data_IF_329819115159
#
_entry.id   IF_329819115159
#
_cell.length_a   1.000
_cell.length_b   1.000
_cell.length_c   1.000
_cell.angle_alpha   90.00
_cell.angle_beta   90.00
_cell.angle_gamma   90.00
#
_symmetry.space_group_name_H-M   'P 1'
#
loop_
_entity.id
_entity.type
_entity.pdbx_description
1 polymer ?
#
# COMPACT_ATOMS: atom_id res chain seq x y z
N UNK A 1 26.32 -12.26 13.46
CA UNK A 1 26.27 -11.58 12.72
C UNK A 1 25.54 -12.33 11.42
N UNK A 2 25.25 -13.08 10.93
CA UNK A 2 24.29 -13.82 10.34
C UNK A 2 22.74 -13.69 10.76
N UNK A 3 22.12 -13.34 11.50
CA UNK A 3 20.58 -13.12 12.29
C UNK A 3 20.19 -11.98 12.01
N UNK A 4 20.65 -10.72 11.07
CA UNK A 4 20.48 -9.62 10.42
C UNK A 4 20.44 -9.25 8.98
N UNK A 5 20.24 -10.17 8.30
CA UNK A 5 19.92 -9.79 6.76
C UNK A 5 18.79 -9.95 6.36
N UNK A 6 17.72 -9.34 6.83
CA UNK A 6 16.60 -9.67 6.33
C UNK A 6 15.75 -8.05 4.75
N UNK A 7 17.17 -7.25 4.64
CA UNK A 7 16.87 -6.60 3.67
C UNK A 7 17.62 -6.85 2.35
N UNK A 8 18.76 -7.87 2.30
CA UNK A 8 19.70 -8.04 1.16
C UNK A 8 19.02 -8.58 -0.54
N UNK A 9 17.68 -9.44 -0.07
CA UNK A 9 17.25 -10.14 -0.97
C UNK A 9 15.88 -9.86 -1.77
N UNK A 10 16.13 -8.28 -2.09
CA UNK A 10 14.69 -7.90 -3.60
C UNK A 10 15.35 -7.05 -4.19
N UNK A 11 15.95 -7.26 -5.52
CA UNK A 11 16.00 -6.27 -6.73
C UNK A 11 14.30 -5.59 -6.46
N UNK A 12 13.54 -6.57 -6.66
CA UNK A 12 12.03 -6.31 -6.52
C UNK A 12 11.76 -4.95 -5.86
N UNK A 13 11.78 -4.80 -4.89
CA UNK A 13 12.00 -3.58 -3.68
C UNK A 13 12.37 -2.58 -4.03
N UNK A 14 13.09 -2.29 -5.17
CA UNK A 14 13.98 -1.27 -5.71
C UNK A 14 13.29 -0.92 -6.93
N UNK A 15 12.98 -1.69 -7.64
CA UNK A 15 11.86 -1.27 -8.95
C UNK A 15 10.50 -0.91 -8.82
N UNK A 16 10.59 -1.43 -7.46
CA UNK A 16 8.77 -0.65 -7.21
C UNK A 16 8.89 0.25 -6.39
N UNK A 17 9.75 0.61 -6.10
CA UNK A 17 10.42 2.32 -5.29
C UNK A 17 10.59 3.42 -6.47
N UNK A 18 11.40 2.66 -7.57
CA UNK A 18 11.57 3.44 -8.83
C UNK A 18 10.37 4.08 -9.51
N UNK A 19 9.71 2.89 -9.85
CA UNK A 19 8.18 2.98 -10.43
C UNK A 19 7.16 4.17 -9.36
N UNK A 20 7.63 3.45 -8.92
CA UNK A 20 6.61 4.24 -7.09
C UNK A 20 6.54 6.08 -7.19
N UNK A 21 8.36 6.08 -7.20
CA UNK A 21 8.61 7.43 -7.08
C UNK A 21 8.54 8.12 -8.61
N UNK A 22 8.33 7.78 -9.89
CA UNK A 22 8.31 8.52 -11.01
C UNK A 22 6.83 8.36 -11.05
N UNK A 23 5.80 8.03 -10.57
CA UNK A 23 4.55 7.69 -10.51
C UNK A 23 4.08 9.28 -9.83
N UNK A 24 4.40 9.08 -8.34
CA UNK A 24 4.34 10.09 -7.67
C UNK A 24 5.19 11.89 -7.83
N UNK A 25 5.98 11.91 -8.66
CA UNK A 25 7.22 12.98 -9.32
C UNK A 25 5.93 13.51 -10.25
N UNK A 26 4.91 12.72 -10.97
CA UNK A 26 4.09 12.73 -11.87
C UNK A 26 2.79 13.53 -11.14
N UNK A 27 2.34 12.92 -10.40
CA UNK A 27 1.24 13.64 -9.95
C UNK A 27 1.82 14.25 -9.16
N UNK A 28 2.98 15.25 -8.48
CA UNK A 28 3.60 15.93 -7.61
C UNK A 28 3.40 17.39 -8.74
N UNK A 29 3.99 16.37 -10.06
CA UNK A 29 3.52 18.08 -11.15
C UNK A 29 2.60 18.68 -11.46
N UNK A 30 1.20 17.63 -11.09
CA UNK A 30 0.04 17.74 -11.87
C UNK A 30 -0.46 18.50 -10.98
N UNK A 31 -0.13 18.28 -9.41
CA UNK A 31 -1.07 18.90 -7.69
C UNK A 31 0.05 20.49 -7.93
N UNK A 32 1.14 19.90 -8.17
CA UNK A 32 2.27 21.53 -7.41
C UNK A 32 2.92 21.98 -8.72
N UNK A 33 2.31 22.54 -10.14
CA UNK A 33 3.14 22.68 -11.43
C UNK A 33 4.43 23.66 -11.12
N UNK A 34 4.47 24.81 -10.20
CA UNK A 34 5.38 24.99 -9.76
C UNK A 34 6.50 24.21 -9.00
N UNK A 35 6.72 23.34 -8.71
CA UNK A 35 7.59 22.41 -8.27
C UNK A 35 8.52 21.69 -9.75
N UNK A 36 7.80 21.98 -10.89
CA UNK A 36 7.93 20.71 -11.99
C UNK A 36 9.46 20.99 -12.14
N UNK A 37 9.99 22.11 -12.34
CA UNK A 37 11.76 22.08 -12.62
C UNK A 37 12.38 21.10 -11.22
N UNK A 38 12.27 21.17 -10.26
CA UNK A 38 12.74 20.34 -9.31
C UNK A 38 12.35 19.02 -9.36
N UNK A 39 11.25 18.86 -9.18
CA UNK A 39 10.75 17.11 -9.88
C UNK A 39 11.45 16.50 -10.89
N UNK A 40 11.85 17.38 -12.29
CA UNK A 40 12.70 17.01 -13.19
C UNK A 40 13.81 16.54 -13.03
N UNK A 41 14.71 17.64 -12.15
CA UNK A 41 16.02 17.26 -11.56
C UNK A 41 15.72 16.05 -10.65
N UNK A 42 14.57 15.68 -9.72
CA UNK A 42 14.97 14.54 -9.11
C UNK A 42 14.64 13.53 -9.86
N UNK A 43 13.69 13.23 -10.96
CA UNK A 43 13.53 12.21 -12.06
C UNK A 43 14.79 11.70 -12.74
N UNK A 44 15.27 13.00 -13.26
CA UNK A 44 16.57 12.90 -13.71
C UNK A 44 17.68 12.15 -13.75
N UNK A 45 17.57 12.55 -11.49
CA UNK A 45 19.18 11.95 -10.84
C UNK A 45 18.45 10.84 -10.19
N UNK A 46 17.39 10.38 -10.25
CA UNK A 46 16.65 9.18 -9.67
C UNK A 46 16.58 7.84 -10.19
N UNK A 47 16.22 8.13 -11.66
CA UNK A 47 16.52 7.07 -12.69
C UNK A 47 17.46 5.96 -12.67
N UNK A 48 18.69 6.68 -12.15
CA UNK A 48 20.00 6.10 -11.94
C UNK A 48 20.18 5.39 -10.35
N UNK A 49 19.54 6.10 -9.01
CA UNK A 49 19.47 5.61 -7.99
C UNK A 49 18.87 4.39 -7.60
N UNK A 50 17.98 4.07 -8.51
CA UNK A 50 16.57 2.80 -7.94
C UNK A 50 17.15 1.56 -8.78
N UNK A 51 18.50 1.29 -8.27
CA UNK A 51 18.55 0.02 -8.72
C UNK A 51 19.41 -0.72 -7.12
N UNK A 52 19.31 -2.03 -7.68
CA UNK A 52 19.98 -2.82 -6.33
C UNK A 52 21.32 -3.00 -6.19
N UNK A 53 22.16 -2.51 -7.20
CA UNK A 53 23.53 -2.03 -7.42
C UNK A 53 23.39 -0.70 -6.94
N UNK A 54 22.46 0.50 -7.03
CA UNK A 54 22.50 1.87 -6.36
C UNK A 54 22.21 1.75 -4.71
N UNK A 55 21.29 1.13 -4.63
CA UNK A 55 20.85 1.05 -2.69
C UNK A 55 22.01 0.42 -2.20
N UNK A 56 22.81 -0.87 -2.92
CA UNK A 56 24.19 -1.10 -2.09
C UNK A 56 25.12 -0.59 -2.36
N UNK A 57 25.01 0.28 -3.38
CA UNK A 57 26.47 1.04 -3.34
C UNK A 57 26.06 2.70 -2.76
N UNK A 58 24.75 3.06 -2.21
CA UNK A 58 24.80 3.93 -1.68
C UNK A 58 25.02 3.72 -0.44
N UNK A 59 24.74 2.81 0.34
CA UNK A 59 25.23 1.57 1.23
C UNK A 59 26.77 1.69 1.37
N UNK A 60 27.36 1.04 0.67
CA UNK A 60 28.48 1.57 0.22
C UNK A 60 29.33 2.79 0.00
N UNK A 61 29.01 3.78 -0.35
CA UNK A 61 28.67 5.16 -0.30
C UNK A 61 28.61 5.86 1.00
N UNK A 62 28.04 5.11 1.89
CA UNK A 62 27.54 6.44 2.91
C UNK A 62 28.41 5.53 4.42
N UNK A 63 28.57 4.52 3.88
CA UNK A 63 29.87 3.45 4.78
C UNK A 63 30.87 3.26 4.38
N UNK A 64 31.93 3.93 4.55
CA UNK A 64 33.22 2.77 4.47
C UNK A 64 33.93 1.72 4.92
N UNK A 65 33.38 0.94 4.65
CA UNK A 65 34.11 -0.38 5.55
C UNK A 65 33.10 -1.12 6.03
N UNK A 66 33.79 -2.73 6.46
CA UNK A 66 32.49 -3.61 7.28
C UNK A 66 32.12 -3.00 8.71
N UNK A 67 31.68 -2.25 9.01
CA UNK A 67 31.55 -1.63 10.18
C UNK A 67 29.79 -1.17 10.21
N UNK A 68 28.99 -1.79 9.39
CA UNK A 68 27.39 -1.01 9.38
C UNK A 68 27.13 -1.17 11.42
N UNK A 69 26.51 0.09 11.36
CA UNK A 69 25.98 0.76 12.90
C UNK A 69 24.55 0.10 12.64
N UNK A 70 24.00 -0.03 13.97
CA UNK A 70 22.08 -0.14 14.13
C UNK A 70 21.93 0.77 13.57
N UNK A 71 20.80 0.64 13.05
CA UNK A 71 20.11 1.65 12.35
C UNK A 71 18.54 1.31 12.74
N UNK A 72 17.63 2.46 13.20
CA UNK A 72 16.31 2.33 13.13
C UNK A 72 15.59 2.12 12.39
N UNK A 73 15.61 2.50 10.97
CA UNK A 73 15.35 2.27 9.87
C UNK A 73 14.27 2.73 9.65
N UNK A 74 13.24 3.90 10.36
CA UNK A 74 11.93 4.40 10.75
C UNK A 74 11.70 5.16 12.37
N UNK A 75 12.84 5.75 12.13
CA UNK A 75 12.63 7.57 12.79
C UNK A 75 12.61 8.43 12.36
N UNK A 76 11.07 8.87 12.90
CA UNK A 76 10.34 9.96 12.79
C UNK A 76 10.09 10.79 14.36
N UNK A 77 9.52 11.72 13.92
CA UNK A 77 8.92 12.02 15.00
C UNK A 77 7.80 11.34 16.17
N UNK A 78 6.71 10.70 15.76
CA UNK A 78 5.83 10.00 16.19
C UNK A 78 6.92 9.01 17.04
N UNK A 79 7.51 8.17 16.52
CA UNK A 79 7.95 7.37 17.34
C UNK A 79 9.28 7.77 18.13
N UNK A 80 9.14 9.12 18.44
CA UNK A 80 10.24 9.63 19.50
C UNK A 80 9.15 10.07 20.65
N UNK A 81 9.43 9.37 21.62
CA UNK A 81 8.68 9.47 23.06
C UNK A 81 9.19 10.97 23.68
N UNK A 82 8.36 12.08 23.99
CA UNK A 82 8.69 13.16 24.73
C UNK A 82 8.08 13.18 25.90
N UNK A 83 8.80 13.77 27.03
CA UNK A 83 8.24 14.12 28.74
C UNK A 83 8.41 15.50 28.39
N UNK A 84 8.34 16.65 29.37
CA UNK A 84 8.34 18.10 28.92
C UNK A 84 8.94 18.45 30.25
N UNK A 85 10.33 18.68 31.12
CA UNK A 85 10.31 19.55 32.08
C UNK A 85 9.49 20.73 32.49
N UNK A 86 10.06 20.76 33.93
CA UNK A 86 9.32 21.66 34.66
C UNK A 86 9.26 23.34 33.85
N UNK A 87 10.39 23.36 32.85
CA UNK A 87 10.55 25.01 32.34
C UNK A 87 9.53 24.67 30.70
N UNK A 88 8.58 23.68 30.30
CA UNK A 88 8.23 22.86 29.43
C UNK A 88 8.57 22.80 28.36
N UNK A 89 10.69 22.35 28.65
CA UNK A 89 11.20 21.94 27.14
C UNK A 89 11.27 20.22 26.95
N UNK A 90 10.85 19.98 25.56
CA UNK A 90 11.00 18.75 25.46
C UNK A 90 12.45 17.92 25.94
N UNK A 91 12.18 16.83 26.47
CA UNK A 91 13.27 15.61 27.34
C UNK A 91 12.61 14.74 26.28
N UNK A 92 13.39 14.08 25.74
CA UNK A 92 13.39 12.20 25.09
C UNK A 92 13.39 11.53 26.34
N UNK A 93 12.18 10.73 26.26
CA UNK A 93 11.84 9.31 27.16
C UNK A 93 12.24 8.34 26.44
N UNK A 94 11.67 7.96 25.32
CA UNK A 94 11.79 6.77 24.39
C UNK A 94 11.99 6.85 22.93
N UNK A 95 12.52 5.84 22.78
CA UNK A 95 12.39 5.99 20.86
C UNK A 95 11.75 3.94 21.21
N UNK A 96 10.76 3.99 19.92
CA UNK A 96 10.10 3.26 19.90
C UNK A 96 9.74 2.79 18.45
N UNK A 97 8.92 1.33 18.38
CA UNK A 97 9.00 1.22 16.81
C UNK A 97 10.17 0.71 16.07
N UNK A 98 10.92 0.09 16.76
CA UNK A 98 12.19 -0.52 15.87
C UNK A 98 11.43 -1.82 15.18
N UNK A 99 10.55 -2.08 14.31
CA UNK A 99 10.29 -2.76 13.57
C UNK A 99 10.76 -2.82 12.22
N UNK A 100 11.93 -1.57 11.82
CA UNK A 100 12.83 -1.43 10.64
C UNK A 100 14.44 -1.45 11.06
N UNK A 101 14.60 -1.94 12.40
CA UNK A 101 15.75 -2.28 12.81
C UNK A 101 16.90 -3.21 11.53
N UNK A 102 17.88 -2.53 11.20
CA UNK A 102 18.76 -3.12 10.37
C UNK A 102 20.20 -2.58 10.53
N UNK A 103 20.82 -3.22 10.18
CA UNK A 103 22.75 -2.82 10.21
C UNK A 103 22.61 -2.23 8.40
N UNK A 104 23.05 -0.84 9.20
CA UNK A 104 23.30 0.23 7.78
C UNK A 104 24.25 1.34 8.35
N UNK A 105 23.65 2.46 6.96
CA UNK A 105 24.70 3.84 7.11
C UNK A 105 23.29 4.72 8.70
N UNK A 106 24.08 5.52 9.67
CA UNK A 106 23.20 5.97 10.62
C UNK A 106 22.77 7.31 9.90
N UNK A 107 23.24 7.71 8.75
CA UNK A 107 22.81 9.30 8.08
C UNK A 107 21.44 8.49 7.84
N UNK A 108 20.91 7.07 7.42
CA UNK A 108 19.69 7.43 6.99
C UNK A 108 18.89 7.72 7.75
N UNK A 109 18.84 7.05 9.49
CA UNK A 109 18.14 7.91 10.43
C UNK A 109 18.32 9.46 10.71
N UNK A 110 19.40 10.13 10.10
CA UNK A 110 19.46 11.82 10.79
C UNK A 110 18.42 12.22 9.39
N UNK A 111 18.87 11.69 8.34
CA UNK A 111 17.55 12.10 7.48
C UNK A 111 16.23 12.23 7.68
N UNK A 112 15.50 10.76 8.32
CA UNK A 112 14.32 10.59 8.17
C UNK A 112 13.84 11.56 9.61
N UNK A 113 14.88 11.68 10.66
CA UNK A 113 14.37 12.54 11.93
C UNK A 113 14.93 14.37 11.25
N UNK A 114 15.32 14.71 10.61
CA UNK A 114 15.85 15.62 10.26
C UNK A 114 14.51 16.60 9.67
N UNK A 115 14.17 15.39 8.41
CA UNK A 115 12.73 15.83 7.83
C UNK A 115 11.56 16.37 8.32
N UNK A 116 11.47 15.22 9.62
CA UNK A 116 9.94 14.81 10.70
C UNK A 116 10.43 15.96 11.56
N UNK A 117 11.52 16.06 12.31
CA UNK A 117 11.83 17.47 13.17
C UNK A 117 12.18 18.68 12.98
N UNK A 118 12.54 19.02 11.80
CA UNK A 118 12.79 20.38 11.34
C UNK A 118 11.73 20.58 9.88
N UNK A 119 11.37 22.36 10.26
CA UNK A 119 10.86 22.72 9.16
C UNK A 119 12.14 23.13 8.03
N UNK A 120 11.22 23.61 6.88
CA UNK A 120 12.24 23.78 5.94
C UNK A 120 12.97 24.96 6.09
N UNK A 121 12.38 25.99 6.93
CA UNK A 121 13.43 27.44 7.34
C UNK A 121 14.60 26.41 8.27
N UNK A 122 14.12 25.71 9.47
CA UNK A 122 14.80 25.94 10.28
C UNK A 122 16.12 24.39 9.93
N UNK A 123 15.93 23.85 8.45
CA UNK A 123 16.68 22.66 8.40
C UNK A 123 17.55 23.52 7.16
N UNK A 124 17.12 23.86 6.27
CA UNK A 124 17.94 25.37 5.91
C UNK A 124 19.20 26.16 6.40
N UNK A 125 18.43 26.59 7.71
CA UNK A 125 19.48 27.30 8.15
C UNK A 125 20.47 26.73 9.36
N UNK A 126 20.29 25.36 9.82
CA UNK A 126 20.80 24.96 10.98
C UNK A 126 21.38 23.34 10.71
N UNK A 127 21.46 22.79 9.08
CA UNK A 127 21.68 21.61 9.13
C UNK A 127 22.67 21.33 9.40
N UNK A 128 23.78 21.94 8.59
CA UNK A 128 25.36 21.76 8.83
C UNK A 128 25.92 21.72 9.91
N UNK A 129 25.10 22.72 10.99
CA UNK A 129 25.47 22.61 11.88
C UNK A 129 25.23 21.39 12.99
N UNK A 130 24.00 21.12 12.48
CA UNK A 130 23.60 19.77 13.24
C UNK A 130 24.34 18.18 12.79
N UNK A 131 24.71 18.45 11.74
CA UNK A 131 25.65 17.62 10.80
C UNK A 131 26.88 17.86 11.71
N UNK A 132 27.36 18.47 11.78
CA UNK A 132 28.87 18.74 12.20
C UNK A 132 28.80 18.20 13.55
N UNK A 133 27.52 18.45 14.80
CA UNK A 133 27.57 18.02 15.79
C UNK A 133 27.90 16.61 16.28
N UNK A 134 27.14 15.80 15.28
CA UNK A 134 26.78 14.52 14.68
C UNK A 134 28.04 13.85 14.49
N UNK A 135 28.87 14.62 13.53
CA UNK A 135 29.84 13.83 13.06
C UNK A 135 30.73 13.82 14.47
N UNK A 136 31.31 15.25 15.28
CA UNK A 136 32.28 15.15 16.60
C UNK A 136 31.72 14.16 17.57
N UNK A 137 30.16 13.86 17.28
CA UNK A 137 29.83 13.08 18.47
C UNK A 137 30.30 11.47 18.13
N UNK A 138 29.89 11.18 16.97
CA UNK A 138 30.26 9.78 16.03
C UNK A 138 31.68 9.54 16.84
N UNK A 139 32.71 10.46 16.47
CA UNK A 139 34.45 10.55 16.44
C UNK A 139 34.53 10.37 17.91
N UNK A 140 34.24 11.27 19.05
CA UNK A 140 34.21 11.19 19.86
C UNK A 140 33.83 9.57 20.84
N UNK A 141 32.89 8.82 20.18
CA UNK A 141 32.07 8.04 20.82
C UNK A 141 32.19 6.54 20.34
N UNK A 142 33.07 6.23 19.09
CA UNK A 142 33.31 5.44 18.35
C UNK A 142 34.90 5.19 18.59
N UNK A 143 35.14 3.73 18.68
CA UNK A 143 36.43 3.47 18.80
C UNK A 143 37.66 4.12 17.10
N UNK A 144 38.60 4.77 17.34
CA UNK A 144 39.63 4.94 16.36
C UNK A 144 39.64 4.67 14.77
N UNK A 145 39.10 2.91 15.14
CA UNK A 145 39.63 2.29 13.86
C UNK A 145 38.04 2.02 13.45
N UNK A 146 37.13 2.48 13.87
CA UNK A 146 35.45 2.03 13.61
C UNK A 146 35.20 3.38 13.03
N UNK A 147 36.16 4.20 11.98
CA UNK A 147 35.62 5.93 11.41
C UNK A 147 34.94 5.03 10.30
N UNK A 148 33.65 5.54 10.05
CA UNK A 148 33.32 5.71 8.64
C UNK A 148 33.47 6.73 7.94
N UNK A 149 33.84 7.60 8.45
CA UNK A 149 34.26 8.59 7.22
C UNK A 149 35.88 9.00 7.74
N UNK A 150 37.00 9.31 6.56
CA UNK A 150 37.85 10.08 6.73
C UNK A 150 38.01 12.15 6.93
N UNK A 151 36.62 12.21 7.23
CA UNK A 151 36.83 13.79 7.02
C UNK A 151 35.49 14.30 7.26
N UNK A 152 35.53 15.56 7.98
CA UNK A 152 33.75 16.04 8.22
C UNK A 152 33.10 16.70 6.62
N UNK A 153 33.85 16.75 5.67
CA UNK A 153 33.60 17.15 4.06
C UNK A 153 33.37 15.70 3.10
N UNK A 154 33.80 14.80 3.77
CA UNK A 154 33.24 13.25 3.59
C UNK A 154 31.57 12.24 4.26
N UNK A 155 32.09 13.31 5.07
CA UNK A 155 30.61 12.97 5.67
C UNK A 155 29.35 13.51 5.17
N UNK A 156 29.69 14.74 5.07
CA UNK A 156 29.06 16.22 4.56
C UNK A 156 27.87 15.39 3.15
N UNK A 157 29.09 15.17 2.30
CA UNK A 157 28.88 14.65 1.38
C UNK A 157 27.93 13.45 0.87
N UNK A 158 28.43 12.36 1.84
CA UNK A 158 27.83 11.26 2.06
C UNK A 158 25.95 11.55 2.68
N UNK A 159 26.22 12.62 3.21
CA UNK A 159 24.62 13.02 4.00
C UNK A 159 23.87 13.44 2.13
N UNK A 160 24.82 14.48 2.08
CA UNK A 160 23.54 14.73 0.61
C UNK A 160 23.51 13.58 -0.01
N UNK A 161 23.85 12.62 -0.24
CA UNK A 161 23.84 11.27 -1.19
C UNK A 161 22.61 10.91 -0.51
N UNK A 162 22.79 10.43 1.28
CA UNK A 162 21.26 9.83 1.69
C UNK A 162 20.09 10.93 1.42
N UNK A 163 20.21 11.89 1.95
CA UNK A 163 19.05 12.43 1.95
C UNK A 163 18.18 12.69 0.38
N UNK A 164 19.45 12.37 -0.86
CA UNK A 164 18.57 12.62 -2.11
C UNK A 164 18.69 10.74 -2.13
N UNK A 165 18.47 10.12 -1.43
CA UNK A 165 17.87 8.93 -1.94
C UNK A 165 16.64 8.50 -0.61
N UNK A 166 16.99 8.78 0.18
CA UNK A 166 15.94 8.77 1.29
C UNK A 166 14.51 9.72 0.95
N UNK A 167 14.40 10.83 1.13
CA UNK A 167 14.39 11.89 0.25
C UNK A 167 13.30 11.03 -0.91
N UNK A 168 13.61 10.51 -1.95
CA UNK A 168 13.59 10.22 -2.89
C UNK A 168 12.55 8.91 -3.15
N UNK A 169 12.71 8.33 -1.45
CA UNK A 169 11.71 6.85 -1.06
C UNK A 169 10.41 7.49 -0.64
N UNK A 170 10.70 8.23 0.46
CA UNK A 170 9.48 9.37 0.87
C UNK A 170 8.34 9.99 0.35
N UNK A 171 9.06 10.68 -0.80
CA UNK A 171 8.20 11.82 -1.66
C UNK A 171 6.82 10.79 -2.33
N UNK A 172 6.49 9.48 -2.27
CA UNK A 172 5.91 8.55 -2.85
C UNK A 172 4.53 8.59 -1.81
N UNK A 173 4.70 8.65 -0.47
CA UNK A 173 3.93 8.26 0.88
C UNK A 173 3.57 9.58 1.34
N UNK A 174 3.38 10.73 0.50
CA UNK A 174 2.80 12.00 1.01
C UNK A 174 1.51 12.49 0.38
N UNK A 175 0.98 10.90 -0.43
CA UNK A 175 -0.40 11.11 -0.73
C UNK A 175 -1.57 11.34 -0.07
N UNK A 176 -1.41 11.65 1.38
CA UNK A 176 -2.89 11.72 2.15
C UNK A 176 -3.65 12.98 2.12
N UNK A 177 -3.44 13.42 0.84
CA UNK A 177 -4.32 14.72 0.62
C UNK A 177 -5.69 13.82 0.07
N UNK A 178 -5.26 12.62 -0.65
CA UNK A 178 -6.64 11.72 -1.25
C UNK A 178 -7.79 11.21 -0.07
N UNK A 179 -7.26 11.30 1.26
CA UNK A 179 -8.36 10.52 2.03
C UNK A 179 -8.98 11.82 2.42
N UNK A 180 -8.01 12.97 2.52
CA UNK A 180 -8.82 13.84 3.19
C UNK A 180 -9.89 14.41 2.29
N UNK A 181 -9.77 14.23 0.64
CA UNK A 181 -10.47 14.90 -0.23
C UNK A 181 -11.59 13.95 0.15
N UNK A 182 -11.68 12.28 -0.27
CA UNK A 182 -12.50 11.83 0.07
C UNK A 182 -13.74 12.12 1.56
N UNK A 183 -13.19 12.38 2.67
CA UNK A 183 -13.94 12.88 3.77
C UNK A 183 -14.88 14.09 3.86
N UNK A 184 -13.99 14.83 2.75
CA UNK A 184 -14.03 16.17 2.63
C UNK A 184 -15.57 16.90 1.93
N UNK A 185 -15.28 15.36 0.84
CA UNK A 185 -16.04 15.07 -0.24
C UNK A 185 -17.42 14.55 -0.14
N UNK A 186 -17.34 13.41 0.57
CA UNK A 186 -18.43 12.39 0.96
C UNK A 186 -19.62 13.07 0.99
N UNK A 187 -20.09 13.39 2.42
CA UNK A 187 -21.47 14.19 2.36
C UNK A 187 -22.14 14.89 1.35
N UNK A 188 -21.25 16.10 0.80
CA UNK A 188 -21.86 17.23 -0.24
C UNK A 188 -21.55 16.83 -1.42
N UNK A 189 -20.99 16.16 -2.19
CA UNK A 189 -20.29 15.69 -3.53
C UNK A 189 -20.42 14.74 -4.12
N UNK A 190 -20.20 13.66 -2.85
CA UNK A 190 -20.50 12.02 -3.40
C UNK A 190 -21.57 11.63 -2.98
N UNK A 191 -22.32 12.55 -2.35
CA UNK A 191 -23.59 12.00 -1.49
C UNK A 191 -23.58 10.93 -0.52
N UNK A 192 -22.86 10.21 -0.26
CA UNK A 192 -22.40 8.90 0.64
C UNK A 192 -23.71 9.04 1.58
N UNK A 193 -24.72 8.07 1.94
CA UNK A 193 -26.10 8.30 2.96
C UNK A 193 -25.10 7.81 4.33
N UNK A 194 -25.55 8.24 5.09
CA UNK A 194 -25.01 7.90 7.10
C UNK A 194 -25.28 6.61 7.21
N UNK A 195 -26.27 5.92 6.35
CA UNK A 195 -26.22 4.45 6.62
C UNK A 195 -25.03 3.84 6.22
N UNK A 196 -24.06 4.21 5.28
CA UNK A 196 -22.71 3.55 5.45
C UNK A 196 -21.79 3.80 6.59
N UNK A 197 -21.49 2.83 6.71
CA UNK A 197 -20.26 3.13 8.18
C UNK A 197 -19.33 3.40 7.78
N UNK A 198 -18.86 4.90 8.12
CA UNK A 198 -17.58 5.39 7.94
C UNK A 198 -17.25 6.18 9.27
N UNK A 199 -16.19 6.20 9.35
CA UNK A 199 -15.22 6.93 10.72
C UNK A 199 -15.65 7.90 10.53
N UNK A 200 -16.59 8.99 11.49
CA UNK A 200 -16.91 10.19 11.90
C UNK A 200 -15.28 10.97 11.32
N UNK A 201 -15.82 11.66 10.70
CA UNK A 201 -14.80 12.77 10.36
C UNK A 201 -14.82 14.20 10.71
N UNK A 202 -13.96 14.57 11.89
CA UNK A 202 -14.08 16.07 12.39
C UNK A 202 -13.63 17.23 11.76
N UNK A 203 -12.38 16.87 11.29
CA UNK A 203 -11.74 17.96 10.16
C UNK A 203 -10.47 17.34 9.92
N UNK A 204 -10.22 17.88 8.70
CA UNK A 204 -8.68 17.78 8.27
C UNK A 204 -8.04 19.00 7.14
N UNK A 205 -6.75 18.97 7.21
CA UNK A 205 -6.16 19.81 5.86
C UNK A 205 -5.29 19.25 4.98
N UNK A 206 -4.97 19.16 3.74
CA UNK A 206 -4.35 18.93 2.73
C UNK A 206 -3.34 19.23 3.91
N UNK A 207 -1.92 18.55 2.81
CA UNK A 207 -0.83 19.43 3.33
C UNK A 207 -0.36 21.01 2.63
N UNK A 208 0.47 21.53 3.26
CA UNK A 208 0.59 23.00 3.45
C UNK A 208 2.07 23.47 3.51
N UNK A 209 2.36 24.53 2.65
CA UNK A 209 4.62 24.50 3.10
C UNK A 209 4.37 25.15 4.56
N UNK A 210 3.43 26.24 5.11
CA UNK A 210 3.65 27.14 6.01
C UNK A 210 3.28 26.57 7.52
N UNK A 211 3.01 24.95 7.02
CA UNK A 211 2.92 23.83 8.64
C UNK A 211 3.71 22.98 8.42
N UNK A 212 4.81 22.91 7.02
CA UNK A 212 4.87 21.48 7.12
C UNK A 212 4.39 20.08 6.90
N UNK A 213 3.07 20.47 7.32
CA UNK A 213 2.01 18.99 7.54
C UNK A 213 0.66 19.01 6.65
N UNK A 214 -0.11 18.12 6.65
CA UNK A 214 -1.02 17.67 6.70
C UNK A 214 -1.56 16.89 7.73
N UNK A 215 -2.91 16.92 7.96
CA UNK A 215 -4.03 16.28 8.88
C UNK A 215 -5.13 16.23 8.61
N UNK A 216 -5.86 14.87 9.62
CA UNK A 216 -6.70 14.14 9.47
C UNK A 216 -7.11 13.98 10.62
N UNK A 217 -8.66 13.95 11.45
CA UNK A 217 -8.98 13.75 12.45
C UNK A 217 -10.42 13.26 12.25
N UNK A 218 -10.29 12.16 12.44
CA UNK A 218 -11.43 10.85 12.74
C UNK A 218 -11.56 10.71 14.05
N UNK A 219 -12.80 10.08 14.18
CA UNK A 219 -12.96 9.34 15.28
C UNK A 219 -11.99 7.98 15.37
N UNK A 220 -11.80 8.38 16.86
CA UNK A 220 -11.48 6.81 17.34
C UNK A 220 -12.44 5.96 17.97
N UNK A 221 -12.68 4.89 17.17
CA UNK A 221 -12.85 3.49 17.48
C UNK A 221 -12.95 2.73 18.36
N UNK A 222 -13.20 2.18 19.51
CA UNK A 222 -12.38 1.42 20.42
C UNK A 222 -13.34 -0.47 19.84
N UNK A 223 -12.40 -1.06 20.30
CA UNK A 223 -12.79 -2.49 20.83
C UNK A 223 -13.11 -3.31 19.61
N UNK A 224 -12.28 -2.69 18.54
CA UNK A 224 -11.98 -3.45 17.64
C UNK A 224 -11.33 -4.73 17.49
N UNK A 225 -11.92 -5.57 16.51
CA UNK A 225 -11.69 -7.26 15.90
C UNK A 225 -11.04 -7.04 14.58
N UNK A 226 -9.88 -7.57 14.21
CA UNK A 226 -8.74 -7.77 13.49
C UNK A 226 -9.16 -8.80 12.94
N UNK A 227 -9.84 -8.57 10.90
CA UNK A 227 -9.88 -9.79 10.46
C UNK A 227 -8.84 -9.39 9.11
N UNK A 228 -7.50 -10.47 9.57
CA UNK A 228 -6.30 -10.85 8.71
C UNK A 228 -7.15 -11.44 7.23
N UNK A 229 -6.30 -12.06 6.52
CA UNK A 229 -6.50 -12.09 5.30
C UNK A 229 -6.54 -13.85 5.41
N UNK A 230 -5.92 -14.34 6.72
CA UNK A 230 -6.49 -15.80 7.38
C UNK A 230 -7.47 -16.11 7.73
N UNK A 231 -8.41 -14.63 7.93
CA UNK A 231 -9.62 -15.16 8.49
C UNK A 231 -10.71 -15.48 7.27
N UNK A 232 -11.84 -15.97 7.74
CA UNK A 232 -12.81 -15.47 6.54
C UNK A 232 -14.31 -14.90 7.21
N UNK A 233 -14.93 -14.05 6.28
CA UNK A 233 -15.83 -13.77 7.12
C UNK A 233 -17.23 -14.66 6.46
N UNK A 234 -18.00 -14.64 7.72
CA UNK A 234 -19.44 -15.38 7.46
C UNK A 234 -20.19 -14.72 6.46
N UNK A 235 -21.07 -15.38 5.82
CA UNK A 235 -22.10 -15.28 5.03
C UNK A 235 -22.51 -13.91 5.20
N UNK A 236 -23.39 -13.58 6.31
CA UNK A 236 -24.01 -12.26 7.15
C UNK A 236 -22.98 -11.15 6.42
N UNK A 237 -22.44 -10.97 7.46
CA UNK A 237 -21.63 -9.59 7.31
C UNK A 237 -21.03 -9.66 5.64
N UNK A 238 -20.46 -10.59 5.32
CA UNK A 238 -20.50 -10.61 3.72
C UNK A 238 -21.14 -10.02 2.82
N UNK A 239 -22.71 -10.12 2.62
CA UNK A 239 -23.13 -9.75 2.02
C UNK A 239 -23.80 -8.45 2.55
N UNK A 240 -23.43 -8.04 3.65
CA UNK A 240 -24.01 -6.33 4.17
C UNK A 240 -23.20 -5.55 3.59
N UNK A 241 -21.33 -5.99 3.56
CA UNK A 241 -20.57 -5.11 2.89
C UNK A 241 -20.99 -5.57 1.12
N UNK A 242 -21.27 -6.53 0.92
CA UNK A 242 -21.39 -6.03 -0.88
C UNK A 242 -22.86 -4.99 -0.99
N UNK A 243 -23.51 -4.52 -0.03
CA UNK A 243 -24.71 -3.92 -0.08
C UNK A 243 -24.21 -2.56 0.54
N UNK A 244 -23.34 -2.15 0.95
CA UNK A 244 -22.85 -1.10 1.29
C UNK A 244 -21.75 -0.78 -0.11
N UNK A 245 -21.12 -1.57 -0.65
CA UNK A 245 -20.47 -1.34 -1.60
C UNK A 245 -21.13 -1.08 -3.20
N UNK A 246 -22.78 -1.89 -3.32
CA UNK A 246 -23.50 -1.31 -4.08
C UNK A 246 -24.38 0.23 -4.15
N UNK A 247 -24.00 0.46 -2.66
CA UNK A 247 -24.45 1.80 -2.65
C UNK A 247 -23.35 2.95 -2.85
N UNK A 248 -22.37 2.66 -2.42
CA UNK A 248 -21.19 3.18 -2.70
C UNK A 248 -20.54 3.60 -4.28
N UNK A 249 -21.37 2.41 -5.09
CA UNK A 249 -20.95 2.29 -6.63
C UNK A 249 -22.02 3.54 -7.01
N UNK A 250 -23.12 2.97 -7.10
CA UNK A 250 -24.22 3.71 -7.73
C UNK A 250 -23.73 5.48 -7.41
N UNK A 251 -22.95 6.18 -6.21
CA UNK A 251 -22.58 7.42 -6.37
C UNK A 251 -21.87 8.02 -7.61
N UNK A 252 -20.82 7.14 -8.41
CA UNK A 252 -20.00 7.62 -9.15
C UNK A 252 -21.23 7.91 -10.67
N UNK A 253 -22.38 7.49 -10.43
CA UNK A 253 -23.98 7.92 -11.63
C UNK A 253 -23.69 9.59 -11.38
N UNK A 254 -23.92 9.90 -10.11
CA UNK A 254 -24.15 11.03 -9.84
C UNK A 254 -23.03 12.31 -10.08
N UNK A 255 -22.17 11.86 -10.71
CA UNK A 255 -21.02 12.07 -10.73
C UNK A 255 -19.90 12.28 -11.82
N UNK A 256 -20.65 11.74 -12.66
CA UNK A 256 -20.20 11.34 -14.19
C UNK A 256 -19.74 13.02 -14.67
N UNK A 257 -20.88 13.57 -14.66
CA UNK A 257 -20.82 15.35 -14.97
C UNK A 257 -19.57 16.54 -14.24
N UNK A 258 -19.55 16.08 -12.83
CA UNK A 258 -18.69 16.71 -11.98
C UNK A 258 -17.40 16.33 -12.02
N UNK A 259 -17.23 15.10 -12.06
CA UNK A 259 -15.79 14.94 -11.53
C UNK A 259 -14.95 14.64 -13.48
N UNK A 260 -15.09 15.23 -14.24
CA UNK A 260 -14.34 15.73 -15.65
C UNK A 260 -13.47 16.73 -14.84
N UNK A 261 -13.56 17.65 -13.86
CA UNK A 261 -12.92 18.10 -13.20
C UNK A 261 -11.56 17.55 -12.36
N UNK A 262 -12.02 16.25 -11.55
CA UNK A 262 -11.07 15.68 -11.05
C UNK A 262 -10.85 14.70 -11.66
N UNK A 263 -9.46 14.76 -12.53
CA UNK A 263 -8.51 13.55 -13.65
C UNK A 263 -8.20 12.89 -12.26
N UNK A 264 -8.43 12.01 -11.80
CA UNK A 264 -8.30 10.73 -10.96
C UNK A 264 -8.22 9.58 -12.13
N UNK A 265 -6.66 9.73 -12.61
CA UNK A 265 -6.32 8.50 -13.32
C UNK A 265 -6.21 7.33 -12.29
N UNK A 266 -6.63 6.04 -12.45
CA UNK A 266 -6.88 5.33 -11.68
C UNK A 266 -5.17 4.55 -11.15
N UNK A 267 -5.36 5.01 -9.58
CA UNK A 267 -4.22 4.52 -8.89
C UNK A 267 -3.52 3.24 -9.46
N UNK A 268 -4.49 2.27 -9.43
CA UNK A 268 -4.13 1.25 -9.66
C UNK A 268 -3.78 1.26 -11.49
N UNK A 269 -3.75 1.65 -12.19
CA UNK A 269 -3.20 1.74 -13.84
C UNK A 269 -1.83 1.89 -13.59
N UNK A 270 -1.47 2.75 -12.74
CA UNK A 270 -0.22 3.14 -12.56
C UNK A 270 0.39 2.42 -11.69
N UNK A 271 0.04 1.33 -10.76
CA UNK A 271 0.88 0.78 -9.33
C UNK A 271 1.01 -0.48 -10.25
N UNK A 272 -0.12 -0.96 -10.65
CA UNK A 272 0.14 -2.35 -11.52
C UNK A 272 1.13 -2.42 -12.44
N UNK A 273 1.18 -1.48 -13.59
CA UNK A 273 2.09 -1.88 -14.51
C UNK A 273 3.81 -1.19 -13.74
N UNK A 274 3.54 -1.20 -12.38
CA UNK A 274 5.18 -1.14 -11.48
C UNK A 274 5.17 -2.04 -11.08
N UNK A 275 4.29 -3.05 -10.34
CA UNK A 275 4.33 -3.97 -9.48
C UNK A 275 4.09 -5.13 -10.31
N UNK A 276 3.35 -5.39 -11.46
CA UNK A 276 3.08 -6.47 -12.35
C UNK A 276 4.25 -6.54 -13.61
N UNK A 277 5.68 -6.02 -13.27
CA UNK A 277 6.97 -6.56 -13.82
C UNK A 277 6.85 -7.96 -14.11
N UNK A 278 6.75 -8.53 -15.85
CA UNK A 278 6.78 -9.86 -15.14
C UNK A 278 7.83 -10.74 -14.62
N UNK A 279 9.04 -10.54 -15.11
CA UNK A 279 9.98 -11.20 -14.59
C UNK A 279 10.10 -10.94 -12.92
N UNK A 280 9.52 -10.10 -11.92
CA UNK A 280 9.18 -9.65 -10.29
C UNK A 280 8.19 -11.30 -10.02
N UNK A 281 6.85 -11.31 -10.95
CA UNK A 281 5.57 -11.53 -10.75
C UNK A 281 6.08 -12.82 -10.95
N UNK A 282 6.85 -13.70 -11.74
CA UNK A 282 7.46 -14.75 -12.26
C UNK A 282 7.96 -15.54 -10.94
N UNK A 283 8.88 -14.63 -10.52
CA UNK A 283 9.97 -14.85 -9.32
C UNK A 283 9.10 -14.98 -8.03
N UNK A 284 8.07 -14.35 -7.76
CA UNK A 284 7.64 -14.14 -6.68
C UNK A 284 6.32 -15.65 -6.35
N UNK A 285 6.00 -16.02 -7.53
CA UNK A 285 5.43 -17.25 -7.62
C UNK A 285 6.51 -18.65 -7.80
N UNK A 286 7.44 -18.28 -8.13
CA UNK A 286 8.93 -19.34 -7.84
C UNK A 286 8.83 -19.44 -6.59
N UNK A 287 9.15 -18.40 -5.48
CA UNK A 287 9.26 -18.08 -3.98
C UNK A 287 8.03 -18.41 -3.36
N UNK A 288 6.92 -18.56 -4.01
CA UNK A 288 5.60 -18.85 -3.42
C UNK A 288 5.73 -20.83 -3.41
N UNK A 289 6.35 -21.23 -4.21
CA UNK A 289 6.28 -22.77 -4.02
C UNK A 289 7.39 -23.34 -2.87
N UNK A 290 7.89 -22.48 -2.54
CA UNK A 290 9.05 -22.60 -1.05
C UNK A 290 8.25 -22.79 -0.48
N UNK A 291 6.86 -21.28 -0.10
CA UNK A 291 6.56 -21.59 0.73
C UNK A 291 4.81 -22.67 1.20
N UNK A 292 4.81 -22.73 -0.10
CA UNK A 292 3.85 -23.28 -0.14
C UNK A 292 3.71 -24.65 -1.20
N UNK A 293 4.51 -26.11 -1.19
CA UNK A 293 5.32 -26.65 -2.20
C UNK A 293 4.56 -27.67 -2.52
N UNK A 294 3.08 -27.76 -1.87
CA UNK A 294 1.98 -28.64 -2.66
C UNK A 294 1.14 -27.63 -3.77
N UNK A 295 1.30 -26.10 -3.48
CA UNK A 295 0.77 -25.54 -4.77
C UNK A 295 1.69 -26.07 -6.21
N UNK A 296 2.62 -26.50 -5.99
CA UNK A 296 3.33 -26.00 -7.28
C UNK A 296 3.00 -26.32 -8.42
N UNK A 297 2.30 -27.75 -8.93
CA UNK A 297 1.36 -27.86 -9.91
C UNK A 297 0.61 -27.08 -10.33
N UNK A 298 0.31 -26.07 -9.83
CA UNK A 298 -0.91 -24.84 -10.17
C UNK A 298 -0.20 -23.60 -10.60
N UNK A 299 1.04 -23.44 -9.86
CA UNK A 299 1.64 -22.25 -9.89
C UNK A 299 2.06 -23.02 -10.52
N UNK A 300 2.88 -23.90 -11.51
CA UNK A 300 3.86 -24.35 -12.98
C UNK A 300 2.46 -23.89 -13.70
N UNK A 301 1.28 -24.21 -13.74
CA UNK A 301 0.15 -23.98 -14.57
C UNK A 301 0.44 -22.86 -14.84
N UNK A 302 0.17 -21.65 -13.53
CA UNK A 302 -0.66 -20.25 -14.00
C UNK A 302 0.81 -19.52 -14.26
N UNK A 303 2.39 -20.13 -14.44
CA UNK A 303 3.47 -19.73 -14.64
C UNK A 303 3.73 -19.88 -16.20
N UNK A 304 3.12 -20.51 -16.54
CA UNK A 304 2.94 -21.29 -17.80
C UNK A 304 2.01 -20.26 -18.85
N UNK A 305 1.05 -19.90 -18.27
CA UNK A 305 0.12 -18.91 -18.32
C UNK A 305 0.91 -17.49 -18.71
N UNK A 306 1.46 -17.33 -17.70
CA UNK A 306 2.02 -15.68 -17.65
C UNK A 306 2.48 -14.72 -18.43
N UNK A 307 3.08 -15.33 -19.74
CA UNK A 307 3.41 -14.63 -20.84
C UNK A 307 2.84 -14.37 -21.36
N UNK A 308 1.42 -14.74 -21.72
CA UNK A 308 0.36 -14.21 -22.57
C UNK A 308 -0.67 -13.42 -22.42
N UNK A 309 -0.71 -13.48 -20.86
CA UNK A 309 -1.44 -11.98 -20.11
C UNK A 309 -0.54 -10.86 -20.35
N UNK A 310 0.50 -10.97 -19.34
CA UNK A 310 1.33 -9.76 -19.97
C UNK A 310 1.87 -9.11 -21.04
N UNK A 311 1.62 -10.05 -22.40
CA UNK A 311 2.17 -9.52 -23.76
C UNK A 311 0.96 -8.65 -23.76
N UNK A 312 0.10 -8.25 -23.62
CA UNK A 312 -1.13 -7.59 -23.75
C UNK A 312 -1.53 -6.97 -22.20
N UNK A 313 -0.93 -6.72 -21.71
CA UNK A 313 -1.36 -5.86 -20.04
C UNK A 313 -1.70 -4.59 -20.53
N UNK A 314 -1.81 -3.64 -21.27
CA UNK A 314 -2.45 -2.98 -22.12
C UNK A 314 -3.96 -2.96 -22.13
N UNK A 315 -3.87 -3.77 -23.61
CA UNK A 315 -5.17 -4.10 -24.12
C UNK A 315 -5.96 -4.99 -22.38
N UNK A 316 -5.24 -5.57 -21.74
CA UNK A 316 -6.04 -6.36 -20.60
C UNK A 316 -6.43 -5.21 -19.93
N UNK A 317 -5.76 -4.11 -19.39
CA UNK A 317 -6.24 -3.07 -18.64
C UNK A 317 -7.63 -2.27 -19.65
N UNK A 318 -7.48 -2.24 -20.57
CA UNK A 318 -8.41 -1.56 -21.63
C UNK A 318 -9.51 -2.55 -21.48
N UNK A 319 -9.42 -3.78 -21.69
CA UNK A 319 -10.14 -4.61 -21.20
C UNK A 319 -11.62 -4.51 -19.82
N UNK A 320 -10.49 -4.19 -18.66
CA UNK A 320 -11.64 -3.78 -17.88
C UNK A 320 -11.95 -2.62 -17.49
N UNK A 321 -11.34 -1.41 -18.50
CA UNK A 321 -11.89 -0.31 -18.43
C UNK A 321 -12.82 -0.11 -19.38
N UNK A 322 -13.04 -0.52 -20.97
CA UNK A 322 -13.85 -0.79 -22.15
C UNK A 322 -15.25 -1.22 -22.00
N UNK A 323 -15.09 -2.38 -20.92
CA UNK A 323 -16.21 -3.32 -20.98
C UNK A 323 -16.93 -2.48 -19.77
N UNK A 324 -16.57 -1.21 -19.33
CA UNK A 324 -17.45 -0.65 -18.01
C UNK A 324 -18.34 0.59 -18.85
N UNK A 325 -19.29 0.33 -19.62
CA UNK A 325 -20.10 1.56 -20.02
C UNK A 325 -20.18 2.32 -19.13
N UNK A 326 -20.21 1.98 -17.94
CA UNK A 326 -20.77 3.03 -16.80
C UNK A 326 -19.38 3.22 -15.70
N UNK A 327 -19.14 4.28 -15.22
CA UNK A 327 -17.71 4.16 -14.37
C UNK A 327 -18.33 4.76 -12.35
N UNK A 328 -18.29 3.50 -11.76
CA UNK A 328 -18.78 3.59 -10.79
C UNK A 328 -17.70 4.13 -9.58
N UNK A 329 -18.41 4.44 -8.41
CA UNK A 329 -17.28 4.88 -7.14
C UNK A 329 -16.80 3.54 -6.47
N UNK A 330 -15.15 3.54 -6.84
CA UNK A 330 -14.79 2.90 -6.04
C UNK A 330 -13.77 3.13 -5.27
N UNK A 331 -14.01 2.10 -3.59
CA UNK A 331 -13.14 2.31 -2.16
C UNK A 331 -11.56 2.07 -3.31
N UNK A 332 -11.26 1.19 -4.02
CA UNK A 332 -9.87 1.09 -4.51
C UNK A 332 -8.99 0.43 -3.94
N UNK A 333 -9.34 0.17 -2.63
CA UNK A 333 -8.85 -1.01 -1.76
C UNK A 333 -9.38 -1.79 -0.77
N UNK A 334 -10.03 -2.07 -0.86
CA UNK A 334 -11.30 -2.96 -0.04
C UNK A 334 -10.85 -4.43 0.58
N UNK A 335 -9.94 -4.42 1.11
CA UNK A 335 -9.83 -5.47 2.17
C UNK A 335 -9.97 -5.56 3.36
N UNK A 336 -10.44 -6.80 3.65
CA UNK A 336 -10.86 -7.06 4.93
C UNK A 336 -10.16 -6.20 6.39
N UNK A 337 -8.85 -5.99 5.99
CA UNK A 337 -8.34 -5.37 6.88
C UNK A 337 -8.32 -3.55 6.76
N UNK A 338 -9.34 -3.07 5.56
CA UNK A 338 -9.55 -1.85 5.53
C UNK A 338 -11.06 -2.03 6.23
N UNK A 339 -11.54 -2.76 6.42
CA UNK A 339 -12.70 -2.70 6.94
C UNK A 339 -12.84 -2.94 8.69
N UNK A 340 -12.89 -1.71 9.44
CA UNK A 340 -13.05 -2.13 11.00
C UNK A 340 -14.53 -2.78 11.48
N UNK A 341 -14.02 -3.78 11.99
CA UNK A 341 -15.03 -4.59 12.39
C UNK A 341 -15.11 -4.58 14.10
N UNK A 342 -16.48 -5.22 14.46
CA UNK A 342 -16.77 -5.42 15.99
C UNK A 342 -17.74 -6.91 15.77
N UNK A 343 -17.38 -7.87 17.05
CA UNK A 343 -17.77 -9.08 16.95
C UNK A 343 -19.17 -8.83 18.26
N UNK A 344 -20.20 -9.39 17.58
CA UNK A 344 -21.26 -9.73 18.39
C UNK A 344 -21.27 -10.73 19.77
N UNK A 345 -22.04 -10.71 20.04
CA UNK A 345 -22.30 -11.85 21.44
C UNK A 345 -21.91 -13.46 20.96
N UNK A 346 -21.86 -13.26 19.70
CA UNK A 346 -22.17 -15.01 18.72
C UNK A 346 -20.57 -14.76 18.61
N UNK A 347 -19.94 -14.07 18.18
CA UNK A 347 -18.32 -14.21 17.62
C UNK A 347 -18.82 -13.81 16.20
N UNK A 348 -19.86 -13.44 15.64
CA UNK A 348 -20.02 -12.69 14.31
C UNK A 348 -19.62 -11.18 14.09
N UNK A 349 -18.78 -10.86 13.10
CA UNK A 349 -18.05 -10.04 12.63
C UNK A 349 -18.90 -8.89 12.18
N UNK A 350 -19.37 -7.54 12.73
CA UNK A 350 -20.03 -6.62 12.27
C UNK A 350 -19.21 -5.18 12.05
N UNK A 351 -19.54 -4.80 10.71
CA UNK A 351 -19.11 -3.63 10.00
C UNK A 351 -19.40 -2.16 10.74
N UNK A 352 -18.34 -1.03 11.29
CA UNK A 352 -18.37 -0.63 11.79
C UNK A 352 -17.97 0.44 11.49
N UNK A 353 -16.67 0.54 10.60
CA UNK A 353 -16.42 1.76 9.53
C UNK A 353 -15.58 0.98 8.27
N UNK A 354 -15.84 1.65 6.91
CA UNK A 354 -14.41 1.61 6.14
C UNK A 354 -13.73 2.69 6.39
N UNK A 355 -12.43 2.28 6.18
CA UNK A 355 -11.59 3.48 6.26
C UNK A 355 -10.21 3.36 5.36
N UNK A 356 -9.51 3.89 5.06
CA UNK A 356 -8.38 3.93 3.73
C UNK A 356 -8.78 4.15 2.81
N UNK A 357 -9.27 5.30 2.47
CA UNK A 357 -9.97 5.94 1.00
C UNK A 357 -8.76 6.64 0.42
N UNK A 358 -7.69 6.44 0.37
CA UNK A 358 -6.24 7.29 -0.35
C UNK A 358 -6.84 6.61 -1.65
N UNK A 359 -7.02 5.32 -1.95
CA UNK A 359 -6.94 4.94 -3.75
C UNK A 359 -8.66 5.26 -4.25
N UNK A 360 -9.52 5.92 -3.41
CA UNK A 360 -10.91 5.92 -3.92
C UNK A 360 -10.96 7.22 -5.67
N UNK A 361 -11.80 6.24 -6.51
CA UNK A 361 -11.67 7.04 -7.73
C UNK A 361 -12.39 6.53 -8.32
N UNK A 362 -13.01 7.14 -9.26
CA UNK A 362 -14.09 6.46 -10.76
C UNK A 362 -13.34 5.11 -11.49
N UNK A 363 -14.03 3.89 -11.15
CA UNK A 363 -13.73 2.96 -11.59
C UNK A 363 -14.63 1.95 -12.19
N UNK A 364 -13.67 0.69 -12.05
CA UNK A 364 -14.46 -0.54 -12.61
C UNK A 364 -14.99 -1.18 -10.68
N UNK A 365 -16.61 -1.30 -10.97
CA UNK A 365 -17.39 -1.36 -9.35
C UNK A 365 -16.36 -3.20 -8.78
N UNK A 366 -16.34 -4.28 -10.01
CA UNK A 366 -15.88 -5.44 -9.40
C UNK A 366 -14.39 -5.19 -8.88
N UNK A 367 -13.84 -4.27 -9.28
CA UNK A 367 -11.82 -3.90 -8.40
C UNK A 367 -12.15 -3.82 -6.97
N UNK A 368 -13.32 -3.52 -5.75
CA UNK A 368 -13.45 -3.79 -4.82
C UNK A 368 -13.62 -5.32 -3.92
N UNK A 369 -14.87 -5.54 -5.49
CA UNK A 369 -15.33 -7.18 -4.79
C UNK A 369 -14.46 -8.04 -5.22
N UNK A 370 -13.43 -8.16 -6.13
CA UNK A 370 -12.20 -8.67 -6.37
C UNK A 370 -11.37 -8.59 -4.56
N UNK A 371 -10.93 -7.71 -4.22
CA UNK A 371 -9.89 -7.67 -3.16
C UNK A 371 -10.97 -7.98 -1.89
N UNK A 372 -12.29 -7.62 -1.64
CA UNK A 372 -13.38 -7.86 -0.49
C UNK A 372 -13.01 -10.10 -0.94
N UNK A 373 -13.65 -10.19 -1.92
CA UNK A 373 -13.63 -12.03 -2.24
C UNK A 373 -11.85 -12.46 -2.17
N UNK A 374 -10.94 -11.76 -2.33
CA UNK A 374 -9.81 -12.44 -2.05
C UNK A 374 -9.69 -12.40 -0.67
N UNK A 375 -9.56 -11.30 0.10
CA UNK A 375 -9.28 -11.29 1.76
C UNK A 375 -10.92 -11.71 2.33
N UNK A 376 -11.70 -12.33 2.01
CA UNK A 376 -13.26 -12.65 3.06
C UNK A 376 -13.46 -13.95 3.07
N UNK A 377 -12.65 -14.81 1.38
CA UNK A 377 -13.43 -16.15 1.32
C UNK A 377 -12.74 -16.88 1.55
N UNK A 378 -13.16 -18.12 2.28
CA UNK A 378 -12.33 -19.18 2.75
C UNK A 378 -12.61 -19.89 1.66
N UNK A 379 -12.28 -21.59 1.79
CA UNK A 379 -12.12 -22.98 0.67
C UNK A 379 -12.96 -23.42 0.24
N UNK A 380 -14.23 -22.90 0.98
CA UNK A 380 -15.95 -23.43 1.38
C UNK A 380 -16.31 -22.52 0.29
N UNK A 381 -16.35 -21.03 0.58
CA UNK A 381 -17.20 -19.82 0.29
C UNK A 381 -16.68 -19.19 -1.39
N UNK A 382 -15.49 -19.57 -1.88
CA UNK A 382 -14.64 -18.63 -3.03
C UNK A 382 -15.79 -19.60 -4.33
N UNK A 383 -15.97 -21.32 -3.89
CA UNK A 383 -16.96 -21.82 -4.64
C UNK A 383 -18.11 -21.49 -5.02
N UNK A 384 -18.84 -20.22 -4.06
CA UNK A 384 -20.35 -19.87 -3.83
C UNK A 384 -19.97 -18.42 -4.53
N UNK A 385 -18.64 -17.39 -5.25
CA UNK A 385 -18.24 -16.49 -5.78
C UNK A 385 -19.56 -15.94 -6.43
N UNK A 386 -19.98 -16.67 -7.50
CA UNK A 386 -21.24 -16.15 -8.42
C UNK A 386 -22.19 -16.12 -7.67
N UNK A 387 -22.71 -16.74 -6.54
CA UNK A 387 -23.61 -16.35 -5.88
C UNK A 387 -23.66 -14.71 -5.03
N UNK A 388 -22.22 -14.28 -5.11
CA UNK A 388 -22.28 -13.05 -3.99
C UNK A 388 -21.77 -11.98 -5.60
N UNK A 389 -21.84 -12.45 -6.55
CA UNK A 389 -21.90 -11.43 -8.02
C UNK A 389 -23.30 -11.20 -8.20
N UNK A 390 -24.55 -12.65 -7.96
CA UNK A 390 -25.64 -12.07 -8.35
C UNK A 390 -26.44 -11.45 -7.68
N UNK A 391 -25.84 -11.44 -6.44
CA UNK A 391 -26.35 -10.33 -4.81
C UNK A 391 -25.84 -9.33 -5.49
N UNK A 392 -24.92 -8.73 -5.73
CA UNK A 392 -24.56 -7.53 -6.14
C UNK A 392 -25.01 -6.77 -7.21
N UNK A 393 -24.75 -7.57 -8.36
CA UNK A 393 -25.95 -7.51 -9.39
C UNK A 393 -27.59 -6.80 -9.55
N UNK A 394 -27.77 -7.85 -8.72
CA UNK A 394 -29.40 -7.28 -8.20
C UNK A 394 -29.23 -5.65 -7.39
N UNK A 395 -28.44 -6.00 -6.71
CA UNK A 395 -28.67 -4.57 -5.73
C UNK A 395 -28.71 -3.61 -6.40
N UNK A 396 -27.33 -3.52 -7.93
CA UNK A 396 -27.13 -2.51 -8.48
C UNK A 396 -28.57 -2.35 -9.41
N UNK A 397 -29.15 -3.05 -10.14
CA UNK A 397 -29.80 -3.06 -10.46
C UNK A 397 -31.39 -2.63 -10.34
N UNK A 398 -31.56 -2.80 -9.02
CA UNK A 398 -32.93 -2.81 -8.31
C UNK A 398 -32.55 -1.11 -8.16
N UNK A 399 -31.39 -0.85 -7.50
CA UNK A 399 -31.19 0.42 -7.22
C UNK A 399 -31.46 1.59 -8.34
N UNK A 400 -31.00 1.32 -9.65
CA UNK A 400 -30.29 2.28 -10.70
C UNK A 400 -31.62 1.87 -11.74
N UNK A 401 -32.21 0.97 -11.88
CA UNK A 401 -32.82 0.28 -13.02
C UNK A 401 -32.00 -0.36 -14.14
N UNK A 402 -32.88 -1.36 -15.11
CA UNK A 402 -32.19 -2.02 -15.70
C UNK A 402 -31.64 -1.39 -17.24
N UNK A 403 -32.22 -0.35 -17.69
CA UNK A 403 -31.52 0.58 -18.65
C UNK A 403 -30.54 1.48 -18.22
N UNK A 404 -30.30 1.35 -16.50
CA UNK A 404 -28.68 1.96 -16.37
C UNK A 404 -27.95 1.09 -15.85
N UNK A 405 -28.18 -0.27 -15.91
CA UNK A 405 -27.27 -1.32 -15.30
C UNK A 405 -26.34 -1.33 -16.70
N UNK A 406 -24.67 -1.38 -15.51
CA UNK A 406 -23.58 -1.75 -16.49
C UNK A 406 -23.21 -3.06 -17.18
N UNK A 407 -24.40 -3.72 -16.83
CA UNK A 407 -24.33 -4.79 -17.33
C UNK A 407 -25.67 -5.61 -17.50
N UNK A 408 -25.54 -6.38 -19.09
CA UNK A 408 -26.79 -6.45 -20.04
C UNK A 408 -27.77 -7.75 -18.51
N UNK A 409 -26.44 -8.54 -18.19
CA UNK A 409 -27.12 -10.01 -17.45
C UNK A 409 -25.69 -9.87 -16.10
N UNK A 410 -25.69 -10.71 -15.53
CA UNK A 410 -25.02 -11.13 -14.18
C UNK A 410 -24.04 -12.13 -14.87
N UNK A 411 -23.88 -12.55 -16.17
CA UNK A 411 -23.11 -13.29 -16.66
C UNK A 411 -22.17 -12.31 -17.24
N UNK A 412 -22.68 -11.49 -17.54
CA UNK A 412 -21.31 -10.51 -17.96
C UNK A 412 -20.54 -9.37 -16.93
N UNK A 413 -21.46 -9.43 -15.98
CA UNK A 413 -20.51 -8.83 -14.18
C UNK A 413 -19.71 -10.41 -14.02
N UNK A 414 -20.02 -11.36 -14.33
CA UNK A 414 -19.13 -12.39 -14.08
C UNK A 414 -17.82 -12.29 -14.43
N UNK A 415 -18.16 -12.37 -16.21
CA UNK A 415 -17.02 -12.21 -16.60
C UNK A 415 -15.97 -11.34 -16.90
N UNK A 416 -15.89 -9.56 -16.16
CA UNK A 416 -15.68 -8.95 -16.14
C UNK A 416 -15.13 -9.16 -14.56
N UNK A 417 -15.34 -10.02 -13.28
CA UNK A 417 -15.20 -10.14 -12.07
C UNK A 417 -13.67 -10.95 -12.69
N UNK A 418 -14.18 -12.30 -13.00
CA UNK A 418 -13.14 -13.39 -13.37
C UNK A 418 -11.96 -12.79 -13.94
N UNK A 419 -11.99 -11.54 -15.31
CA UNK A 419 -11.39 -10.92 -16.15
C UNK A 419 -10.37 -10.23 -14.85
N UNK A 420 -10.60 -9.49 -14.61
CA UNK A 420 -10.16 -8.35 -12.83
C UNK A 420 -9.30 -9.21 -12.04
N UNK A 421 -10.04 -9.93 -11.52
CA UNK A 421 -9.81 -11.32 -10.91
C UNK A 421 -8.08 -12.04 -11.29
N UNK A 422 -7.62 -11.98 -12.64
CA UNK A 422 -6.99 -12.70 -13.25
C UNK A 422 -5.25 -11.48 -13.10
N UNK A 423 -5.78 -10.31 -13.37
CA UNK A 423 -5.19 -9.16 -13.44
C UNK A 423 -4.62 -9.00 -11.95
N UNK A 424 -5.35 -8.78 -11.00
CA UNK A 424 -4.91 -8.42 -9.63
C UNK A 424 -4.38 -8.96 -8.62
N UNK A 425 -5.34 -10.68 -9.20
CA UNK A 425 -4.76 -11.56 -8.03
C UNK A 425 -3.75 -12.36 -8.58
N UNK A 426 -3.67 -12.29 -10.12
CA UNK A 426 -1.87 -12.76 -10.19
C UNK A 426 -0.75 -11.82 -9.49
N UNK A 427 -0.87 -10.91 -9.78
CA UNK A 427 0.40 -9.84 -8.69
C UNK A 427 0.10 -10.11 -7.38
N UNK A 428 -1.08 -9.95 -6.77
CA UNK A 428 -1.48 -9.56 -5.06
C UNK A 428 -0.60 -10.95 -4.47
N UNK A 429 -1.62 -11.72 -4.78
CA UNK A 429 -1.45 -13.05 -4.25
C UNK A 429 -0.29 -13.71 -3.46
N UNK A 430 0.58 -13.61 -4.75
CA UNK A 430 2.11 -14.34 -4.55
C UNK A 430 3.13 -13.10 -3.83
N UNK A 431 2.57 -11.92 -3.88
CA UNK A 431 3.20 -11.04 -3.08
C UNK A 431 2.23 -11.05 -1.14
N UNK A 432 1.34 -11.66 -1.49
CA UNK A 432 1.03 -11.46 0.07
C UNK A 432 1.60 -13.10 0.69
N UNK A 433 1.90 -14.35 -0.01
CA UNK A 433 2.22 -15.63 0.51
C UNK A 433 3.38 -15.40 0.84
N UNK A 434 4.31 -14.60 0.24
CA UNK A 434 5.93 -14.34 0.42
C UNK A 434 6.30 -13.32 1.59
N UNK A 435 5.53 -12.64 1.74
CA UNK A 435 5.28 -11.09 3.24
C UNK A 435 4.28 -11.91 4.40
N UNK A 436 3.79 -13.56 4.18
CA UNK A 436 2.89 -13.61 5.34
C UNK A 436 3.34 -14.32 6.41
N UNK A 437 4.59 -14.74 6.60
CA UNK A 437 4.95 -14.85 7.76
C UNK A 437 5.90 -13.70 8.85
N UNK A 438 6.15 -12.76 8.00
CA UNK A 438 6.30 -11.40 8.80
C UNK A 438 4.83 -10.99 9.31
N UNK A 439 3.56 -11.34 8.22
CA UNK A 439 1.96 -10.80 9.01
C UNK A 439 1.82 -11.53 10.60
N UNK A 440 2.25 -12.67 10.33
CA UNK A 440 1.82 -13.41 11.85
C UNK A 440 2.79 -13.22 12.58
N UNK A 441 4.06 -12.94 12.62
CA UNK A 441 5.16 -12.99 13.75
C UNK A 441 4.39 -11.90 14.66
N UNK A 442 3.28 -10.96 14.55
CA UNK A 442 2.78 -9.96 15.67
C UNK A 442 1.22 -11.04 16.23
N UNK A 443 1.27 -12.49 15.69
CA UNK A 443 0.23 -13.34 16.35
C UNK A 443 0.68 -13.82 17.75
N UNK A 444 -0.34 -14.26 18.55
CA UNK A 444 0.07 -14.86 19.61
C UNK A 444 0.72 -16.07 19.21
N UNK A 445 1.86 -16.37 19.34
CA UNK A 445 2.44 -17.83 19.59
C UNK A 445 1.68 -19.12 19.39
N UNK A 446 0.58 -18.85 20.19
CA UNK A 446 -0.37 -20.11 20.28
C UNK A 446 -1.09 -20.51 19.03
N UNK A 447 -1.01 -18.66 18.10
CA UNK A 447 -1.86 -18.77 16.93
C UNK A 447 -1.46 -19.03 15.20
N UNK A 448 0.09 -19.06 16.09
CA UNK A 448 0.61 -18.88 14.61
C UNK A 448 0.29 -20.14 13.58
N UNK A 449 0.32 -21.57 14.45
CA UNK A 449 0.43 -22.53 13.83
C UNK A 449 -1.36 -22.47 12.87
N UNK A 450 -1.89 -21.81 13.38
CA UNK A 450 -3.97 -22.21 13.03
C UNK A 450 -3.58 -20.79 12.08
N UNK A 451 -3.09 -19.52 11.98
CA UNK A 451 -2.97 -18.57 11.08
C UNK A 451 -2.35 -19.24 9.96
N UNK A 452 -0.99 -19.76 9.90
CA UNK A 452 -0.42 -20.49 8.58
C UNK A 452 -1.11 -21.79 8.30
N UNK A 453 -1.90 -22.84 8.83
CA UNK A 453 -2.71 -23.91 8.40
C UNK A 453 -4.22 -22.97 7.65
N UNK A 454 -4.85 -21.95 8.04
CA UNK A 454 -6.05 -21.22 7.21
C UNK A 454 -5.54 -20.50 6.44
N UNK A 455 -4.32 -19.50 6.07
CA UNK A 455 -3.87 -18.70 5.15
C UNK A 455 -3.87 -20.17 3.70
N UNK A 456 -2.48 -20.93 4.19
CA UNK A 456 -2.69 -22.31 3.50
C UNK A 456 -3.52 -22.35 2.55
N UNK A 457 -4.88 -23.21 3.31
CA UNK A 457 -5.84 -23.43 2.61
C UNK A 457 -6.63 -22.52 1.70
N UNK A 458 -6.53 -20.94 2.38
CA UNK A 458 -6.72 -20.27 1.35
C UNK A 458 -6.25 -20.17 0.25
N UNK A 459 -4.73 -19.80 0.42
CA UNK A 459 -4.39 -19.95 -0.27
C UNK A 459 -4.14 -20.78 -1.62
N UNK A 460 -4.42 -22.12 -1.40
CA UNK A 460 -4.56 -23.42 -2.32
C UNK A 460 -5.81 -22.98 -3.32
N UNK A 461 -6.71 -22.29 -2.33
CA UNK A 461 -8.64 -22.16 -2.88
C UNK A 461 -8.07 -21.37 -3.69
N UNK A 462 -7.14 -19.95 -3.78
CA UNK A 462 -7.03 -18.90 -4.40
C UNK A 462 -6.15 -19.08 -5.63
N UNK A 463 -5.23 -19.84 -5.64
CA UNK A 463 -4.66 -20.57 -6.46
C UNK A 463 -5.50 -21.39 -7.62
N UNK A 464 -5.86 -22.35 -6.92
CA UNK A 464 -7.16 -23.31 -7.85
C UNK A 464 -8.15 -22.26 -8.73
N UNK A 465 -8.64 -21.41 -7.69
CA UNK A 465 -9.47 -19.98 -8.61
C UNK A 465 -9.20 -19.54 -9.79
N UNK A 466 -7.61 -19.09 -9.56
CA UNK A 466 -6.97 -18.34 -10.82
C UNK A 466 -6.51 -19.17 -12.05
N UNK A 467 -6.21 -20.81 -11.47
CA UNK A 467 -6.38 -21.62 -12.77
C UNK A 467 -7.66 -21.48 -13.53
N UNK A 468 -8.77 -22.22 -12.64
CA UNK A 468 -9.83 -21.81 -13.33
C UNK A 468 -10.67 -21.01 -13.96
N UNK A 469 -10.11 -19.53 -13.35
CA UNK A 469 -10.30 -18.26 -14.19
C UNK A 469 -9.55 -18.29 -15.38
N UNK A 470 -8.25 -18.81 -15.55
CA UNK A 470 -7.65 -18.98 -16.42
C UNK A 470 -7.84 -20.02 -17.96
N UNK A 471 -8.03 -21.01 -17.30
CA UNK A 471 -8.80 -22.11 -18.31
C UNK A 471 -10.05 -21.20 -19.53
N UNK A 472 -10.32 -20.56 -18.35
CA UNK A 472 -12.14 -20.06 -19.53
C UNK A 472 -11.38 -18.95 -20.35
N UNK A 473 -10.51 -18.00 -19.65
CA UNK A 473 -10.00 -16.78 -20.37
C UNK A 473 -9.28 -17.38 -22.02
N UNK A 474 -8.96 -18.42 -22.25
CA UNK A 474 -8.08 -18.63 -23.63
C UNK A 474 -9.37 -19.19 -23.85
N UNK A 475 -10.35 -19.77 -23.58
CA UNK A 475 -11.45 -20.73 -24.55
C UNK A 475 -12.48 -19.48 -25.32
#
# INVERSE_FOLDING_TARGET
>A
MEKWGGFENSLISLILVKNKMQKHLRIMREMMPELSSQLDVIERKTGTLFTQSSFMQMRKDTCKGNHPVLCHGDIWTPNILWTKDDEGIFRLKAIVDWQFVHLGSPLEDLVLFFHSALSAESYRKNIFKFLHFYYEFLRKNLPKDSLLWESYEEFEKQYEIAYAYTMSLLLPMTLNDNEILFYTQSKEVLGIPETIPLAKYFCGRMYNEELGAGYILLEFIEKLSLCHVYHNLQEKPLIEIIGHLAQIAIRGLKLEKKIEKIEQKNAWDVILKDIAELTVTEKRFIDMKVVFPDQSTQIDYILQKFPSIFADFEKFQDLRMKNSPIRLLCHGDLWTTNILFTKDEKGEFQVKAFVDWQLFHIGSPVEDLVFLMYSALGPNEIKRTNFYLQVYYDLIKDAIGEEKCPWEDVAELIKQYETSYIHMISIIHPMNVNGFEDQIIACDENEIDWCRENFGLKSAAITAELCRCFEKWIQ
#
